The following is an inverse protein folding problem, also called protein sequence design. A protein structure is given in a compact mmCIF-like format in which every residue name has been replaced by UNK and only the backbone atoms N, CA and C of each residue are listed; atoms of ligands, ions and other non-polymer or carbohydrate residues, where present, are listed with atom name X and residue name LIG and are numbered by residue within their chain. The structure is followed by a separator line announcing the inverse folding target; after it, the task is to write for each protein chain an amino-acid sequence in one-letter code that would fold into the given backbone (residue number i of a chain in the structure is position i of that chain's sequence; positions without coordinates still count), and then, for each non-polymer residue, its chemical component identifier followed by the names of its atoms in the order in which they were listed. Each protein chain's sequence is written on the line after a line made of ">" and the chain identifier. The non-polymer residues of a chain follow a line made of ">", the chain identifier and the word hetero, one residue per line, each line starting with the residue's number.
data_IF_700198732772
#
_entry.id   IF_700198732772
#
_cell.length_a   1.000
_cell.length_b   1.000
_cell.length_c   1.000
_cell.angle_alpha   90.00
_cell.angle_beta   90.00
_cell.angle_gamma   90.00
#
_symmetry.space_group_name_H-M   'P 1'
#
loop_
_entity.id
_entity.type
_entity.pdbx_description
1 polymer ?
#
# COMPACT_ATOMS: atom_id res chain seq x y z
N UNK A 1 -20.27 -14.73 28.02
CA UNK A 1 -18.71 -14.69 27.31
C UNK A 1 -18.53 -15.60 26.34
N UNK A 2 -17.74 -15.32 25.43
CA UNK A 2 -17.66 -15.33 23.44
C UNK A 2 -16.64 -16.34 23.24
N UNK A 3 -17.23 -17.69 22.95
CA UNK A 3 -16.86 -18.32 22.45
C UNK A 3 -15.20 -17.95 21.70
N UNK A 4 -14.43 -18.61 21.09
CA UNK A 4 -13.68 -18.34 19.89
C UNK A 4 -14.08 -19.11 18.56
N UNK A 5 -14.06 -18.73 17.18
CA UNK A 5 -13.97 -19.07 15.81
C UNK A 5 -13.02 -18.13 15.08
N UNK A 6 -12.45 -18.94 14.39
CA UNK A 6 -11.28 -18.42 13.13
C UNK A 6 -11.84 -17.89 11.92
N UNK A 7 -13.20 -18.39 11.89
CA UNK A 7 -14.81 -17.96 11.30
C UNK A 7 -15.47 -17.06 11.68
N UNK A 8 -15.36 -16.50 12.82
CA UNK A 8 -16.48 -15.33 13.69
C UNK A 8 -17.47 -14.57 12.82
N UNK A 9 -18.48 -15.01 13.97
CA UNK A 9 -19.52 -13.87 13.36
C UNK A 9 -19.66 -12.82 14.06
N UNK A 10 -18.87 -12.08 15.04
CA UNK A 10 -18.68 -10.79 15.67
C UNK A 10 -17.25 -10.68 16.06
N UNK A 11 -17.43 -9.50 16.41
CA UNK A 11 -15.84 -8.34 16.09
C UNK A 11 -15.99 -7.65 17.37
N UNK A 12 -15.16 -7.96 18.19
CA UNK A 12 -14.45 -6.74 19.57
C UNK A 12 -14.13 -5.26 19.02
N UNK A 13 -14.48 -4.81 18.63
CA UNK A 13 -13.66 -3.09 18.62
C UNK A 13 -13.49 -2.08 20.00
N UNK A 14 -12.34 -1.77 20.29
CA UNK A 14 -11.98 -0.67 21.40
C UNK A 14 -12.39 0.58 21.17
N UNK A 15 -13.57 1.51 21.93
CA UNK A 15 -13.43 2.78 21.74
C UNK A 15 -13.46 3.07 23.50
N UNK A 16 -11.80 4.01 23.72
CA UNK A 16 -11.54 4.02 24.91
C UNK A 16 -10.88 2.27 25.21
N UNK A 17 -11.48 3.24 26.81
CA UNK A 17 -11.73 1.87 27.33
C UNK A 17 -12.38 0.51 27.49
N UNK A 18 -14.13 1.44 26.58
CA UNK A 18 -14.94 0.43 26.17
C UNK A 18 -14.58 -0.56 25.14
N UNK A 19 -15.40 -1.73 25.15
CA UNK A 19 -15.51 -2.77 23.98
C UNK A 19 -16.58 -3.08 23.75
N UNK A 20 -16.44 -2.55 22.26
CA UNK A 20 -17.93 -2.54 21.69
C UNK A 20 -17.86 -4.03 20.95
N UNK A 21 -19.10 -4.98 20.94
CA UNK A 21 -19.20 -6.28 20.33
C UNK A 21 -20.13 -6.15 19.59
N UNK A 22 -19.79 -6.32 18.06
CA UNK A 22 -20.41 -5.91 16.86
C UNK A 22 -20.61 -7.22 16.05
N UNK A 23 -21.74 -7.61 15.39
CA UNK A 23 -22.03 -8.34 14.23
C UNK A 23 -21.64 -8.36 12.99
N UNK A 24 -21.07 -9.22 12.36
CA UNK A 24 -20.20 -8.93 11.54
C UNK A 24 -21.28 -10.19 10.19
N UNK A 25 -21.95 -10.39 10.22
CA UNK A 25 -23.07 -11.23 9.54
C UNK A 25 -23.92 -11.32 10.51
N UNK A 26 -25.28 -11.68 9.96
CA UNK A 26 -26.88 -12.22 10.53
C UNK A 26 -26.72 -13.08 11.62
N UNK A 27 -27.17 -13.48 12.59
CA UNK A 27 -27.21 -14.37 13.89
C UNK A 27 -28.48 -14.96 14.18
N UNK A 28 -28.95 -16.30 13.80
CA UNK A 28 -30.34 -16.12 13.78
C UNK A 28 -30.40 -16.55 15.85
N UNK A 29 -31.52 -16.24 15.89
CA UNK A 29 -31.68 -16.45 17.11
C UNK A 29 -31.18 -17.90 17.98
N UNK A 30 -30.92 -17.58 19.23
CA UNK A 30 -30.28 -19.03 19.82
C UNK A 30 -28.62 -19.64 19.80
N UNK A 31 -28.22 -18.66 18.09
CA UNK A 31 -27.15 -19.37 17.75
C UNK A 31 -26.28 -18.66 18.50
N UNK A 32 -24.75 -19.45 18.74
CA UNK A 32 -23.72 -18.72 19.56
C UNK A 32 -22.65 -17.79 18.46
N UNK A 33 -22.64 -16.80 19.43
CA UNK A 33 -21.66 -15.61 19.02
C UNK A 33 -20.18 -15.95 19.43
N UNK A 34 -19.66 -16.25 18.18
CA UNK A 34 -17.87 -15.93 17.96
C UNK A 34 -17.33 -14.91 17.74
N UNK A 35 -16.38 -14.68 18.38
CA UNK A 35 -15.34 -14.23 18.28
C UNK A 35 -13.46 -14.39 17.98
N UNK A 36 -13.09 -13.81 17.12
CA UNK A 36 -11.10 -14.45 16.92
C UNK A 36 -10.59 -14.08 17.75
N UNK A 37 -10.16 -14.83 18.82
CA UNK A 37 -8.69 -14.78 19.76
C UNK A 37 -7.14 -14.18 19.21
N UNK A 38 -7.21 -14.71 17.97
CA UNK A 38 -5.53 -14.74 17.36
C UNK A 38 -6.38 -13.70 15.53
N UNK A 39 -5.23 -13.38 14.94
CA UNK A 39 -5.11 -12.61 13.67
C UNK A 39 -5.18 -14.06 12.91
N UNK A 40 -6.14 -13.68 12.39
CA UNK A 40 -6.81 -15.08 11.10
C UNK A 40 -6.34 -14.80 10.04
N UNK A 41 -5.52 -13.70 9.97
CA UNK A 41 -4.70 -14.23 8.24
C UNK A 41 -3.02 -14.84 9.08
N UNK A 42 -2.65 -15.04 10.19
CA UNK A 42 -1.60 -16.40 10.11
C UNK A 42 -2.44 -17.66 9.96
N UNK A 43 -1.25 -18.63 9.05
CA UNK A 43 -1.76 -19.97 9.08
C UNK A 43 -2.34 -20.34 10.29
N UNK A 44 -3.04 -21.91 9.98
CA UNK A 44 -3.95 -22.15 10.74
C UNK A 44 -2.92 -22.81 11.71
N UNK A 45 -1.64 -23.60 11.61
CA UNK A 45 -1.24 -24.27 12.09
C UNK A 45 -0.26 -22.81 13.25
N UNK A 46 0.17 -21.84 12.85
CA UNK A 46 0.12 -20.78 13.59
C UNK A 46 -0.90 -20.51 14.71
N UNK A 47 -2.31 -19.90 13.92
CA UNK A 47 -3.23 -19.81 15.22
C UNK A 47 -3.59 -20.89 16.68
N UNK A 48 -3.49 -22.67 16.00
CA UNK A 48 -3.61 -23.32 16.55
C UNK A 48 -2.29 -23.55 17.62
N UNK A 49 -0.85 -22.86 17.47
CA UNK A 49 0.26 -23.26 18.26
C UNK A 49 -0.23 -21.87 19.23
N UNK A 50 -0.65 -20.57 18.46
CA UNK A 50 -1.11 -19.70 19.83
C UNK A 50 -2.34 -19.70 21.29
N UNK A 51 -3.58 -20.59 20.32
CA UNK A 51 -5.01 -21.05 20.80
C UNK A 51 -3.87 -22.30 21.84
N UNK A 52 -3.42 -23.19 21.45
CA UNK A 52 -2.85 -24.29 22.37
C UNK A 52 -2.47 -23.35 23.91
N UNK A 53 -1.18 -22.24 23.53
CA UNK A 53 -0.02 -22.34 24.61
C UNK A 53 -1.22 -21.34 25.57
N UNK A 54 -1.55 -20.05 24.92
CA UNK A 54 -2.75 -19.69 25.29
C UNK A 54 -3.80 -19.82 26.28
N UNK A 55 -4.62 -20.08 25.25
CA UNK A 55 -5.75 -20.77 25.65
C UNK A 55 -6.16 -22.74 26.15
N UNK A 56 -5.02 -23.32 25.80
CA UNK A 56 -5.24 -24.39 26.00
C UNK A 56 -6.15 -25.34 25.31
N UNK A 57 -6.56 -25.37 24.31
CA UNK A 57 -7.36 -25.67 23.28
C UNK A 57 -6.76 -25.87 21.72
N UNK A 58 -7.04 -26.64 20.82
CA UNK A 58 -7.24 -26.70 19.70
C UNK A 58 -8.44 -26.28 18.64
N UNK A 59 -8.54 -25.28 17.63
CA UNK A 59 -9.53 -24.78 17.41
C UNK A 59 -9.73 -25.54 16.08
N UNK A 60 -10.96 -25.82 15.77
CA UNK A 60 -11.42 -27.09 14.82
C UNK A 60 -12.62 -26.06 13.83
N UNK A 61 -12.71 -24.71 13.54
CA UNK A 61 -13.68 -24.15 13.29
C UNK A 61 -13.75 -24.15 11.77
N UNK A 62 -14.99 -23.80 10.81
CA UNK A 62 -14.21 -24.41 9.20
C UNK A 62 -13.26 -23.83 8.92
N UNK A 63 -12.84 -22.52 8.94
CA UNK A 63 -11.55 -21.86 8.38
C UNK A 63 -10.49 -22.53 8.84
N UNK A 64 -10.09 -23.73 10.10
CA UNK A 64 -9.03 -24.50 10.53
C UNK A 64 -9.29 -25.19 9.36
N UNK A 65 -10.21 -25.94 9.01
CA UNK A 65 -10.87 -27.03 8.11
C UNK A 65 -10.74 -27.06 6.97
N UNK A 66 -10.01 -25.74 6.39
CA UNK A 66 -10.06 -25.18 4.72
C UNK A 66 -8.60 -25.03 4.60
N UNK A 67 -7.81 -26.52 3.89
CA UNK A 67 -6.64 -26.40 3.78
C UNK A 67 -6.36 -25.75 2.65
N UNK A 68 -7.08 -24.87 1.72
CA UNK A 68 -7.20 -24.65 0.27
C UNK A 68 -6.28 -23.37 0.61
N UNK A 69 -7.10 -22.42 1.62
CA UNK A 69 -6.37 -21.00 2.17
C UNK A 69 -5.69 -21.24 2.38
N UNK A 70 -4.58 -22.49 3.35
CA UNK A 70 -3.53 -22.06 4.03
C UNK A 70 -2.39 -22.65 2.82
N UNK A 71 -3.04 -23.48 2.27
CA UNK A 71 -2.06 -24.06 0.96
C UNK A 71 -1.29 -23.32 -0.20
N UNK A 72 -1.98 -21.86 -0.26
CA UNK A 72 -1.79 -20.56 -0.71
C UNK A 72 -1.23 -19.67 0.31
N UNK A 73 -1.33 -19.80 1.04
CA UNK A 73 -0.82 -19.32 1.99
C UNK A 73 1.14 -19.59 2.24
N UNK A 74 1.14 -21.02 2.05
CA UNK A 74 2.45 -21.35 1.53
C UNK A 74 2.57 -21.83 0.24
N UNK A 75 2.13 -21.03 -0.65
CA UNK A 75 2.51 -20.79 -1.89
C UNK A 75 3.31 -20.57 -2.68
N UNK A 76 4.06 -21.00 -3.70
CA UNK A 76 5.24 -20.81 -4.10
C UNK A 76 4.99 -20.03 -5.72
N UNK A 77 5.78 -19.27 -6.18
CA UNK A 77 6.13 -18.46 -7.40
C UNK A 77 6.05 -19.59 -8.97
N UNK A 78 5.56 -19.21 -9.42
CA UNK A 78 6.09 -19.86 -11.08
C UNK A 78 7.30 -20.17 -11.33
N UNK A 79 7.63 -21.03 -11.82
CA UNK A 79 9.08 -20.68 -12.07
C UNK A 79 9.35 -20.23 -13.97
N UNK A 80 7.76 -20.48 -14.35
CA UNK A 80 7.83 -19.43 -15.97
C UNK A 80 7.65 -18.16 -15.15
N UNK A 81 8.15 -16.91 -15.90
CA UNK A 81 8.20 -15.66 -15.64
C UNK A 81 6.80 -14.73 -16.08
N UNK A 82 6.55 -15.32 -17.46
CA UNK A 82 5.18 -15.34 -17.95
C UNK A 82 4.09 -15.75 -17.34
N UNK A 83 4.19 -16.96 -16.19
CA UNK A 83 3.00 -17.02 -15.55
C UNK A 83 2.75 -16.54 -14.21
N UNK A 84 2.29 -16.06 -13.52
CA UNK A 84 1.18 -15.39 -11.97
C UNK A 84 0.91 -16.39 -11.03
N UNK A 85 0.84 -17.34 -12.11
CA UNK A 85 0.12 -18.74 -10.75
C UNK A 85 0.18 -19.16 -9.73
N UNK A 86 -0.24 -19.29 -8.53
CA UNK A 86 0.20 -20.03 -7.40
C UNK A 86 0.46 -21.10 -7.38
N UNK A 87 2.24 -21.85 -7.42
CA UNK A 87 2.35 -23.11 -7.31
C UNK A 87 2.25 -23.33 -5.80
N UNK A 88 1.39 -24.70 -5.54
CA UNK A 88 1.02 -25.26 -4.40
C UNK A 88 2.21 -25.55 -3.87
N UNK A 89 2.66 -26.39 -2.45
CA UNK A 89 3.31 -27.01 -1.86
C UNK A 89 2.78 -28.34 -1.20
N UNK A 90 3.15 -29.39 -1.26
CA UNK A 90 2.41 -30.84 -0.46
C UNK A 90 2.61 -30.63 0.73
N UNK A 91 2.31 -31.20 2.13
CA UNK A 91 2.74 -31.57 3.42
C UNK A 91 4.14 -31.50 3.24
N UNK A 92 4.86 -32.78 2.53
CA UNK A 92 6.12 -33.25 2.23
C UNK A 92 7.04 -32.11 1.93
N UNK A 93 6.80 -31.23 2.05
CA UNK A 93 7.91 -30.49 1.12
C UNK A 93 7.72 -30.08 -0.40
N UNK A 94 7.07 -31.47 -0.91
CA UNK A 94 7.57 -31.36 -2.71
C UNK A 94 6.33 -30.33 -3.39
N UNK A 95 6.72 -29.57 -4.32
CA UNK A 95 6.53 -28.58 -5.45
C UNK A 95 5.51 -29.37 -6.21
N UNK A 96 4.33 -28.78 -6.14
CA UNK A 96 3.46 -29.33 -7.42
C UNK A 96 4.06 -28.82 -8.88
N UNK A 97 3.26 -29.32 -9.90
CA UNK A 97 3.29 -28.73 -10.92
C UNK A 97 2.06 -27.45 -11.06
N UNK A 98 2.44 -26.14 -11.78
CA UNK A 98 1.96 -25.06 -11.82
C UNK A 98 0.36 -25.62 -12.81
N UNK A 99 -0.44 -24.64 -12.14
CA UNK A 99 -2.33 -25.52 -12.27
C UNK A 99 -2.66 -24.95 -13.87
N UNK A 100 -1.73 -23.53 -14.07
CA UNK A 100 -2.06 -23.29 -15.16
C UNK A 100 -1.22 -23.23 -16.39
N UNK A 101 0.17 -23.26 -16.31
CA UNK A 101 1.22 -23.63 -17.37
C UNK A 101 1.83 -24.93 -17.43
N UNK A 102 0.98 -25.45 -16.33
CA UNK A 102 2.26 -26.68 -16.79
C UNK A 102 3.22 -27.48 -15.57
N UNK A 103 4.03 -26.01 -15.35
CA UNK A 103 5.66 -26.11 -15.15
C UNK A 103 5.73 -26.37 -14.20
N UNK A 104 7.13 -27.63 -13.93
CA UNK A 104 7.40 -28.49 -13.33
C UNK A 104 8.83 -28.93 -12.57
N UNK A 105 9.60 -27.81 -13.75
CA UNK A 105 11.11 -27.97 -13.95
C UNK A 105 11.68 -27.01 -12.70
N UNK A 106 11.18 -26.99 -11.27
CA UNK A 106 12.14 -26.80 -10.19
C UNK A 106 13.45 -27.23 -9.89
N UNK A 107 14.50 -26.43 -9.56
CA UNK A 107 15.67 -27.15 -9.68
C UNK A 107 15.69 -27.86 -8.22
N UNK A 108 16.59 -28.94 -8.16
CA UNK A 108 16.90 -30.01 -7.47
C UNK A 108 17.21 -29.46 -6.10
N UNK A 109 16.74 -29.62 -5.30
CA UNK A 109 17.21 -29.13 -3.54
C UNK A 109 15.59 -28.14 -3.32
N UNK A 110 15.23 -27.58 -4.32
CA UNK A 110 14.02 -26.30 -3.98
C UNK A 110 13.71 -26.58 -2.93
N UNK A 111 12.95 -27.51 -2.27
CA UNK A 111 12.25 -27.97 -1.20
C UNK A 111 12.89 -26.99 0.06
N UNK A 112 14.45 -27.20 0.01
CA UNK A 112 15.48 -26.86 1.22
C UNK A 112 15.79 -25.42 0.85
N UNK A 113 15.86 -25.13 -0.58
CA UNK A 113 16.04 -23.86 -0.21
C UNK A 113 14.87 -23.06 -0.16
N UNK A 114 13.70 -23.43 0.27
CA UNK A 114 12.34 -23.05 0.36
C UNK A 114 12.64 -22.56 1.87
N UNK A 115 12.69 -23.59 2.14
CA UNK A 115 13.05 -23.84 3.85
C UNK A 115 13.76 -22.67 4.39
N UNK A 116 15.00 -22.59 3.85
CA UNK A 116 15.81 -21.61 4.03
C UNK A 116 15.93 -20.49 3.81
N UNK A 117 14.76 -19.70 3.14
CA UNK A 117 13.91 -18.86 2.27
C UNK A 117 13.02 -18.22 3.55
N UNK A 118 12.35 -18.86 4.40
CA UNK A 118 11.40 -18.77 5.09
C UNK A 118 12.04 -18.53 6.40
N UNK A 119 12.87 -19.73 6.82
CA UNK A 119 13.61 -19.04 8.24
C UNK A 119 14.05 -17.95 8.30
N UNK A 120 14.90 -17.77 6.97
CA UNK A 120 15.71 -16.45 7.05
C UNK A 120 14.87 -14.98 6.96
N UNK A 121 13.33 -15.13 6.37
CA UNK A 121 12.31 -14.53 6.87
C UNK A 121 11.94 -14.05 7.68
N UNK A 122 11.77 -15.62 8.55
CA UNK A 122 11.43 -15.33 9.83
C UNK A 122 11.94 -15.05 11.09
N UNK A 123 13.45 -14.83 10.85
CA UNK A 123 14.27 -14.46 11.52
C UNK A 123 14.31 -12.94 11.47
N UNK A 124 14.48 -12.37 10.55
CA UNK A 124 14.40 -10.89 9.82
C UNK A 124 13.38 -10.19 10.48
N UNK A 125 12.18 -10.29 9.99
CA UNK A 125 10.43 -10.28 10.85
C UNK A 125 10.48 -10.30 11.91
N UNK A 126 11.11 -10.79 13.19
CA UNK A 126 11.34 -11.33 14.51
C UNK A 126 12.12 -10.18 14.80
N UNK A 127 13.66 -9.62 14.01
CA UNK A 127 14.38 -8.65 14.36
C UNK A 127 13.89 -7.40 13.81
N UNK A 128 12.92 -7.25 12.98
CA UNK A 128 11.91 -5.95 12.17
C UNK A 128 11.07 -5.65 13.27
N UNK A 129 10.35 -6.53 13.44
CA UNK A 129 9.40 -6.31 15.47
C UNK A 129 10.20 -5.86 16.27
N UNK A 130 11.09 -6.68 16.99
CA UNK A 130 12.02 -5.72 17.94
C UNK A 130 12.49 -4.54 17.83
N UNK A 131 12.80 -4.40 16.84
CA UNK A 131 13.35 -2.79 16.18
C UNK A 131 12.50 -1.81 16.45
N UNK A 132 11.24 -2.01 15.32
CA UNK A 132 10.13 -1.43 15.22
C UNK A 132 9.71 -0.37 16.58
N UNK A 133 9.82 -2.11 17.85
CA UNK A 133 9.29 -1.01 19.59
C UNK A 133 10.20 -0.18 19.59
N UNK A 134 11.64 0.05 19.07
CA UNK A 134 12.27 1.33 19.27
C UNK A 134 12.62 2.34 18.97
N UNK A 135 11.38 2.61 17.66
CA UNK A 135 10.96 3.47 16.21
C UNK A 135 12.20 3.48 15.48
N UNK A 136 13.40 2.55 15.95
CA UNK A 136 14.34 2.75 13.92
C UNK A 136 13.37 2.14 13.06
N UNK A 137 13.07 2.76 12.09
CA UNK A 137 12.05 2.46 11.01
C UNK A 137 13.25 2.41 10.08
N UNK A 138 14.14 2.94 9.83
CA UNK A 138 15.25 2.86 8.78
C UNK A 138 15.69 1.14 8.69
N UNK A 139 16.33 0.95 9.73
CA UNK A 139 16.17 -0.32 10.08
C UNK A 139 15.38 -1.50 9.79
N UNK A 140 14.15 -1.21 10.35
CA UNK A 140 12.66 -2.36 9.96
C UNK A 140 12.81 -2.09 8.30
N UNK A 141 13.06 -1.11 7.55
CA UNK A 141 12.57 -1.41 6.20
C UNK A 141 13.97 -2.02 5.60
N UNK A 142 14.58 -1.47 5.84
CA UNK A 142 16.06 -2.33 5.41
C UNK A 142 15.76 -3.99 5.62
N UNK A 143 15.68 -4.51 6.64
CA UNK A 143 14.86 -5.77 6.76
C UNK A 143 13.99 -6.69 6.14
N UNK A 144 13.35 -5.60 5.67
CA UNK A 144 11.66 -5.84 5.55
C UNK A 144 11.88 -5.89 3.71
N UNK A 145 12.95 -5.37 3.18
CA UNK A 145 13.42 -5.12 1.68
C UNK A 145 14.51 -6.42 1.65
N UNK A 146 15.27 -6.76 2.13
CA UNK A 146 16.14 -8.06 2.21
C UNK A 146 15.29 -9.41 2.23
N UNK A 147 13.96 -9.37 3.14
CA UNK A 147 13.35 -10.00 2.98
C UNK A 147 12.51 -10.15 1.81
N UNK A 148 11.97 -8.94 0.99
CA UNK A 148 11.34 -9.10 -0.21
C UNK A 148 12.26 -9.61 -1.27
N UNK A 149 13.71 -9.22 -1.26
CA UNK A 149 14.33 -10.15 -1.92
C UNK A 149 14.77 -11.16 -2.35
N UNK A 150 15.08 -11.43 -1.02
CA UNK A 150 14.62 -13.68 -0.92
C UNK A 150 13.69 -14.12 -1.03
N UNK A 151 12.41 -13.83 -1.04
CA UNK A 151 10.99 -13.97 -1.34
C UNK A 151 10.81 -13.82 -3.00
N UNK A 152 11.70 -12.68 -3.98
CA UNK A 152 11.15 -12.32 -5.14
C UNK A 152 11.58 -13.96 -5.92
N UNK A 153 10.80 -14.05 -6.42
CA UNK A 153 11.32 -15.65 -7.10
C UNK A 153 10.93 -17.17 -6.47
N UNK A 154 10.98 -16.78 -5.60
CA UNK A 154 10.79 -17.80 -4.13
C UNK A 154 9.40 -18.24 -4.03
N UNK A 155 8.63 -17.12 -3.29
CA UNK A 155 7.61 -17.25 -2.33
C UNK A 155 6.30 -16.44 -3.61
N UNK A 156 5.12 -17.08 -3.69
CA UNK A 156 3.78 -15.95 -4.45
C UNK A 156 3.77 -14.86 -3.41
N UNK A 157 3.21 -14.08 -4.33
CA UNK A 157 2.22 -12.56 -3.19
C UNK A 157 1.45 -12.89 -2.28
N UNK A 158 0.53 -14.24 -2.69
CA UNK A 158 -0.05 -14.76 -1.91
C UNK A 158 0.37 -15.21 -0.15
N UNK A 159 1.61 -15.67 -0.17
CA UNK A 159 2.34 -16.57 0.52
C UNK A 159 2.60 -15.58 2.21
N UNK A 160 2.07 -15.73 3.27
CA UNK A 160 2.01 -15.46 4.32
C UNK A 160 2.98 -14.18 5.06
N UNK A 161 4.47 -14.96 4.52
CA UNK A 161 5.55 -14.26 4.78
C UNK A 161 5.77 -12.72 4.15
N UNK A 162 4.95 -13.00 2.41
CA UNK A 162 5.28 -11.78 1.70
C UNK A 162 4.22 -10.64 2.28
N UNK A 163 3.31 -11.32 2.74
CA UNK A 163 2.21 -10.39 3.49
C UNK A 163 2.99 -9.46 4.82
N UNK A 164 2.97 -9.80 5.27
CA UNK A 164 3.36 -9.44 6.64
C UNK A 164 5.01 -8.29 6.77
N UNK A 165 5.57 -9.20 5.47
CA UNK A 165 6.54 -8.28 5.07
C UNK A 165 6.44 -6.74 4.56
N UNK A 166 5.34 -6.80 3.71
CA UNK A 166 4.65 -5.62 3.42
C UNK A 166 4.12 -4.50 4.30
N UNK A 167 3.49 -5.33 5.16
CA UNK A 167 3.06 -4.69 6.54
C UNK A 167 4.02 -3.87 7.39
N UNK A 168 4.85 -4.63 7.21
CA UNK A 168 6.60 -3.73 7.93
C UNK A 168 7.15 -3.05 7.17
N UNK A 169 7.06 -3.22 5.64
CA UNK A 169 7.78 -2.17 4.51
C UNK A 169 7.03 -1.12 5.01
N UNK A 170 5.71 -1.52 4.53
CA UNK A 170 4.81 -0.05 4.41
C UNK A 170 4.59 1.13 5.73
N UNK A 171 4.42 0.11 6.94
CA UNK A 171 4.66 1.14 8.50
C UNK A 171 6.13 1.75 7.90
N UNK A 172 7.13 1.08 7.95
CA UNK A 172 8.62 1.95 7.83
C UNK A 172 8.58 3.34 6.84
N UNK A 173 7.53 2.87 5.23
CA UNK A 173 7.71 4.48 4.72
C UNK A 173 6.63 5.07 4.91
N UNK A 174 5.84 4.75 5.44
CA UNK A 174 5.11 5.66 6.09
C UNK A 174 5.65 6.81 6.98
N UNK A 175 6.62 6.36 7.91
CA UNK A 175 7.17 7.35 9.29
C UNK A 175 8.17 7.48 8.85
N UNK A 176 9.02 7.24 7.43
CA UNK A 176 9.85 7.30 6.97
C UNK A 176 9.70 8.82 5.75
N UNK A 177 8.63 8.90 5.54
CA UNK A 177 7.40 9.94 4.49
C UNK A 177 8.01 9.83 2.90
N UNK A 178 8.11 8.59 2.99
CA UNK A 178 8.37 7.60 1.48
C UNK A 178 6.92 7.37 0.87
N UNK A 179 6.27 8.35 0.52
CA UNK A 179 4.67 8.23 0.31
C UNK A 179 4.68 6.99 -0.68
N UNK A 180 4.92 7.19 -1.97
CA UNK A 180 5.25 6.64 -3.11
C UNK A 180 5.29 4.85 -3.10
N UNK A 181 6.49 4.91 -2.33
CA UNK A 181 7.18 3.17 -1.66
C UNK A 181 6.15 2.73 -0.76
N UNK A 182 4.81 3.81 0.17
CA UNK A 182 4.59 3.15 0.89
C UNK A 182 2.98 2.62 0.33
N UNK A 183 2.72 3.35 -1.04
CA UNK A 183 1.41 3.19 -1.56
C UNK A 183 1.79 1.89 -2.58
N UNK A 184 3.04 1.92 -3.04
CA UNK A 184 3.41 0.78 -3.67
C UNK A 184 3.43 -0.57 -2.60
N UNK A 185 4.02 -0.45 -1.71
CA UNK A 185 3.54 -1.84 -0.49
C UNK A 185 2.25 -2.22 -0.14
N UNK A 186 1.18 -1.07 -0.17
CA UNK A 186 0.35 -1.35 0.44
C UNK A 186 -0.93 -2.04 -0.71
N UNK A 187 -0.77 -1.43 -1.87
CA UNK A 187 -1.32 -1.96 -3.25
C UNK A 187 -1.19 -3.56 -3.26
N UNK A 188 0.26 -3.86 -3.18
CA UNK A 188 0.25 -5.43 -3.16
C UNK A 188 -0.45 -6.03 -1.88
N UNK A 189 -0.49 -5.49 -1.00
CA UNK A 189 -0.85 -6.20 0.42
C UNK A 189 -2.47 -6.27 0.08
N UNK A 190 -3.44 -5.05 -0.30
CA UNK A 190 -4.95 -5.43 -0.57
C UNK A 190 -5.61 -6.64 -1.10
N UNK A 191 -4.26 -7.20 -2.41
CA UNK A 191 -4.59 -8.45 -2.91
C UNK A 191 -5.10 -9.18 -2.45
N UNK A 192 -4.30 -9.41 -1.51
CA UNK A 192 -3.66 -10.67 -0.55
C UNK A 192 -5.25 -10.84 0.42
N UNK A 193 -5.83 -9.55 1.30
CA UNK A 193 -6.58 -9.18 2.26
C UNK A 193 -7.75 -9.54 1.24
N UNK A 194 -7.95 -9.25 0.30
CA UNK A 194 -9.58 -9.34 -0.64
C UNK A 194 -9.76 -10.86 -0.89
N UNK A 195 -8.57 -11.58 -0.55
CA UNK A 195 -8.77 -13.16 -0.70
C UNK A 195 -8.90 -14.34 0.32
N UNK A 196 -7.95 -13.92 1.50
CA UNK A 196 -8.17 -14.33 2.90
C UNK A 196 -9.07 -13.93 3.71
N UNK A 197 -9.11 -12.97 3.87
CA UNK A 197 -10.16 -12.09 4.15
C UNK A 197 -11.58 -11.56 3.99
N UNK A 198 -12.59 -13.04 3.61
CA UNK A 198 -13.58 -12.31 2.90
C UNK A 198 -14.57 -11.87 3.68
N UNK A 199 -15.39 -10.81 3.34
CA UNK A 199 -16.40 -10.56 3.74
C UNK A 199 -16.61 -9.00 4.80
N UNK A 200 -17.19 -9.25 6.26
CA UNK A 200 -17.02 -8.00 6.43
C UNK A 200 -15.49 -7.57 8.04
N UNK A 201 -14.57 -8.20 7.28
CA UNK A 201 -13.15 -8.03 8.03
C UNK A 201 -12.59 -6.74 8.27
N UNK A 202 -12.44 -6.36 9.41
CA UNK A 202 -11.96 -5.17 10.12
C UNK A 202 -10.54 -4.29 9.67
N UNK A 203 -9.67 -5.46 9.67
CA UNK A 203 -8.29 -5.54 9.23
C UNK A 203 -8.38 -5.03 7.32
N UNK A 204 -8.89 -5.76 6.85
CA UNK A 204 -9.02 -5.55 5.33
C UNK A 204 -9.34 -4.42 4.91
N UNK A 205 -10.23 -4.00 6.23
CA UNK A 205 -11.06 -2.33 5.85
C UNK A 205 -10.16 -1.26 5.82
N UNK A 206 -9.29 -1.60 7.59
CA UNK A 206 -8.57 -0.66 8.06
C UNK A 206 -7.28 -0.09 6.71
N UNK A 207 -6.69 -1.37 6.13
CA UNK A 207 -5.98 -1.62 5.23
C UNK A 207 -6.10 -1.08 3.67
N UNK A 208 -7.75 -0.90 3.64
CA UNK A 208 -7.88 -0.20 2.57
C UNK A 208 -8.24 1.38 2.57
N UNK A 209 -8.96 1.65 3.93
CA UNK A 209 -8.73 2.99 4.62
C UNK A 209 -7.04 3.29 4.17
N UNK A 210 -6.19 2.50 5.10
CA UNK A 210 -5.17 3.28 5.11
C UNK A 210 -4.14 3.98 3.64
N UNK A 211 -4.33 2.63 2.35
CA UNK A 211 -3.87 2.55 1.22
C UNK A 211 -4.94 3.83 0.45
N UNK A 212 -5.98 4.48 0.83
CA UNK A 212 -6.87 5.57 0.33
C UNK A 212 -6.44 6.75 0.88
N UNK A 213 -6.18 7.04 2.04
CA UNK A 213 -5.08 7.85 2.47
C UNK A 213 -4.17 8.17 1.84
N UNK A 214 -3.12 7.27 1.92
CA UNK A 214 -2.09 7.83 1.10
C UNK A 214 -2.26 7.70 -0.81
N UNK A 215 -3.12 7.36 -1.11
CA UNK A 215 -3.86 7.76 -2.43
C UNK A 215 -4.31 9.44 -2.50
N UNK A 216 -5.14 9.94 -1.73
CA UNK A 216 -5.56 11.07 -1.57
C UNK A 216 -4.39 11.95 -1.63
N UNK A 217 -3.23 11.69 -0.59
CA UNK A 217 -2.13 12.24 -0.14
C UNK A 217 -1.63 12.22 -1.68
N UNK A 218 -1.31 11.51 -2.27
CA UNK A 218 -0.51 12.01 -3.65
C UNK A 218 -1.66 11.56 -5.06
N UNK A 219 -2.83 12.63 -4.35
CA UNK A 219 -3.33 13.05 -5.16
C UNK A 219 -4.20 11.82 -6.19
N UNK A 220 -4.39 11.45 -6.37
CA UNK A 220 -4.87 10.04 -7.08
C UNK A 220 -5.93 10.01 -6.42
N UNK A 221 -7.10 10.99 -6.64
CA UNK A 221 -8.45 11.14 -5.84
C UNK A 221 -9.25 9.67 -6.39
N UNK A 222 -9.48 9.74 -7.45
CA UNK A 222 -10.02 8.41 -7.73
C UNK A 222 -10.31 7.04 -7.48
N UNK A 223 -9.04 6.83 -7.04
CA UNK A 223 -8.65 5.26 -6.25
C UNK A 223 -8.76 5.39 -5.37
N UNK A 224 -8.40 7.02 -4.46
CA UNK A 224 -8.41 7.12 -3.08
C UNK A 224 -9.99 6.36 -2.53
N UNK A 225 -11.26 7.21 -3.24
CA UNK A 225 -12.26 7.07 -2.97
C UNK A 225 -13.00 5.83 -3.39
N UNK A 226 -12.41 4.98 -4.18
CA UNK A 226 -12.91 3.81 -4.64
C UNK A 226 -12.05 2.85 -3.20
N UNK A 227 -11.36 3.15 -2.47
CA UNK A 227 -10.53 2.38 -1.65
C UNK A 227 -10.81 2.46 -0.14
N UNK A 228 -11.79 4.05 -0.26
CA UNK A 228 -12.34 4.59 1.11
C UNK A 228 -13.75 4.36 1.22
N UNK A 229 -14.46 4.26 -0.13
CA UNK A 229 -15.77 3.93 0.11
C UNK A 229 -16.32 2.20 0.28
N UNK A 230 -15.01 1.34 -0.37
CA UNK A 230 -15.10 -0.22 0.15
C UNK A 230 -14.77 -0.08 1.57
N UNK A 231 -13.58 0.67 2.30
CA UNK A 231 -13.11 0.23 3.67
C UNK A 231 -14.67 0.87 4.39
N UNK A 232 -15.31 2.01 3.82
CA UNK A 232 -16.70 2.54 5.04
C UNK A 232 -17.89 1.55 4.87
N UNK A 233 -17.86 0.36 3.60
CA UNK A 233 -18.91 -0.81 4.07
C UNK A 233 -18.61 -1.16 4.93
N UNK A 234 -17.49 -1.76 5.12
CA UNK A 234 -17.10 -3.03 6.08
C UNK A 234 -16.88 -2.25 7.56
N UNK A 235 -16.48 -0.72 7.90
CA UNK A 235 -16.09 -0.23 9.16
C UNK A 235 -17.47 -0.14 9.89
N UNK A 236 -18.13 0.60 9.00
CA UNK A 236 -19.56 0.97 9.56
C UNK A 236 -20.19 -0.45 10.16
N UNK A 237 -20.01 -1.72 9.70
CA UNK A 237 -20.31 -2.65 10.40
C UNK A 237 -19.56 -3.08 11.23
N UNK A 238 -18.57 -3.13 10.82
CA UNK A 238 -17.24 -3.70 12.43
C UNK A 238 -17.07 -2.78 13.58
N UNK A 239 -16.83 -1.30 13.32
CA UNK A 239 -17.08 -0.64 14.86
C UNK A 239 -18.26 0.47 14.64
N UNK A 240 -19.01 0.71 13.00
CA UNK A 240 -20.50 1.88 13.90
C UNK A 240 -19.60 3.18 13.38
N UNK A 241 -21.00 3.56 12.96
CA UNK A 241 -20.97 5.16 12.62
C UNK A 241 -20.37 6.02 13.14
N UNK A 242 -20.52 6.07 14.74
CA UNK A 242 -19.85 7.03 15.80
C UNK A 242 -18.75 7.03 16.19
N UNK A 243 -18.02 5.64 16.05
CA UNK A 243 -16.93 5.32 16.21
C UNK A 243 -15.34 6.05 15.47
N UNK A 244 -14.35 7.02 15.92
CA UNK A 244 -13.54 7.90 15.60
C UNK A 244 -12.95 7.34 14.49
N UNK A 245 -12.47 6.20 14.09
CA UNK A 245 -12.40 5.52 12.74
C UNK A 245 -13.17 5.82 12.03
N UNK A 246 -14.51 6.10 12.18
CA UNK A 246 -15.30 6.00 10.85
C UNK A 246 -15.92 7.63 10.29
N UNK A 247 -15.49 8.37 11.76
CA UNK A 247 -15.63 9.70 11.58
C UNK A 247 -14.61 10.22 10.66
N UNK A 248 -13.29 9.76 11.17
CA UNK A 248 -12.24 9.85 9.90
C UNK A 248 -12.14 9.66 8.85
N UNK A 249 -12.99 8.64 8.46
CA UNK A 249 -13.08 7.80 7.48
C UNK A 249 -14.02 8.54 6.28
N UNK A 250 -15.23 9.45 6.99
CA UNK A 250 -16.27 10.10 6.40
C UNK A 250 -15.31 11.27 5.60
N UNK A 251 -14.78 12.11 6.73
CA UNK A 251 -14.14 13.16 6.70
C UNK A 251 -12.96 13.56 5.50
N UNK A 252 -12.28 12.30 5.42
CA UNK A 252 -11.55 12.01 3.97
C UNK A 252 -11.94 11.95 2.73
N UNK A 253 -13.38 10.40 2.98
CA UNK A 253 -14.12 10.53 1.34
C UNK A 253 -14.41 12.26 1.44
N UNK A 254 -15.13 13.23 1.94
CA UNK A 254 -16.04 14.87 1.99
C UNK A 254 -14.48 15.34 1.65
N UNK A 255 -13.29 15.29 1.66
CA UNK A 255 -11.87 15.83 1.32
C UNK A 255 -11.52 15.70 0.34
N UNK A 256 -11.73 14.24 -0.45
CA UNK A 256 -11.99 13.70 -1.37
C UNK A 256 -13.02 14.34 -2.68
N UNK A 257 -13.63 14.74 -2.06
CA UNK A 257 -15.55 14.43 -2.78
C UNK A 257 -14.80 16.14 -3.03
N UNK A 258 -14.20 16.74 -2.04
CA UNK A 258 -14.25 18.59 -2.49
C UNK A 258 -13.05 18.60 -3.56
N UNK A 259 -11.98 18.15 -3.30
CA UNK A 259 -10.72 18.17 -4.27
C UNK A 259 -11.32 17.74 -5.77
N UNK A 260 -12.30 16.34 -5.95
CA UNK A 260 -12.81 16.27 -7.33
C UNK A 260 -13.14 17.77 -8.05
N UNK A 261 -14.20 17.82 -7.04
CA UNK A 261 -15.28 19.23 -7.45
C UNK A 261 -14.38 20.24 -7.99
N UNK A 262 -13.13 20.46 -7.67
CA UNK A 262 -12.01 21.03 -7.77
C UNK A 262 -11.28 20.98 -9.04
N UNK A 263 -10.85 20.27 -9.03
CA UNK A 263 -10.29 19.30 -10.35
C UNK A 263 -11.41 19.61 -11.50
N UNK A 264 -12.46 19.01 -11.20
CA UNK A 264 -13.66 19.48 -12.79
C UNK A 264 -13.87 20.48 -12.51
N UNK A 265 -13.84 21.73 -11.62
CA UNK A 265 -14.20 23.22 -12.40
C UNK A 265 -12.97 24.04 -12.88
N UNK A 266 -12.00 23.51 -12.49
CA UNK A 266 -10.52 23.67 -13.04
C UNK A 266 -10.74 23.43 -14.78
N UNK A 267 -11.12 21.78 -14.98
CA UNK A 267 -10.87 21.58 -16.20
C UNK A 267 -11.96 21.80 -16.98
N UNK A 268 -13.06 22.13 -16.26
CA UNK A 268 -14.28 23.01 -17.45
C UNK A 268 -14.12 24.63 -17.48
N UNK A 269 -12.95 24.91 -16.85
CA UNK A 269 -12.44 26.63 -16.75
C UNK A 269 -11.00 26.76 -18.23
N UNK A 270 -10.42 25.40 -17.97
CA UNK A 270 -9.91 25.14 -19.52
C UNK A 270 -10.42 24.68 -20.97
N UNK A 271 -11.47 24.59 -20.52
CA UNK A 271 -12.63 24.00 -21.52
C UNK A 271 -13.19 25.14 -22.31
N UNK A 272 -13.55 25.76 -21.46
CA UNK A 272 -14.34 27.41 -21.64
C UNK A 272 -13.59 28.39 -21.92
N UNK A 273 -12.04 28.63 -21.64
CA UNK A 273 -11.19 29.03 -22.59
C UNK A 273 -11.28 29.08 -24.00
N UNK A 274 -11.47 30.01 -25.04
CA UNK A 274 -11.19 29.81 -26.43
C UNK A 274 -9.73 29.53 -26.81
N UNK A 275 -9.55 28.91 -27.47
CA UNK A 275 -7.81 29.30 -28.19
C UNK A 275 -7.72 30.27 -28.29
N UNK A 276 -6.76 31.53 -27.56
CA UNK A 276 -6.62 33.13 -28.05
C UNK A 276 -6.06 32.89 -29.58
N UNK A 277 -5.26 31.91 -29.92
CA UNK A 277 -5.10 31.60 -31.35
C UNK A 277 -5.86 31.39 -32.35
N UNK A 278 -6.84 31.52 -32.19
CA UNK A 278 -8.25 31.29 -33.17
C UNK A 278 -8.90 32.66 -33.02
N UNK A 279 -8.79 33.68 -32.15
CA UNK A 279 -8.86 34.92 -32.21
C UNK A 279 -8.25 35.65 -32.65
N UNK A 280 -7.32 35.80 -32.50
CA UNK A 280 -6.14 36.38 -33.51
C UNK A 280 -5.80 35.95 -34.92
N UNK A 281 -5.71 34.79 -35.16
CA UNK A 281 -6.33 34.65 -36.58
C UNK A 281 -7.27 35.00 -37.39
N UNK A 282 -8.57 35.48 -36.30
CA UNK A 282 -9.38 35.56 -37.20
C UNK A 282 -9.86 37.56 -37.26
N UNK A 283 -9.01 37.99 -36.39
CA UNK A 283 -8.48 39.42 -36.66
C UNK A 283 -7.24 39.25 -37.33
N UNK A 284 -6.43 39.08 -37.48
CA UNK A 284 -5.66 39.00 -38.67
C UNK A 284 -5.96 38.76 -39.98
N UNK A 285 -7.20 37.58 -40.27
CA UNK A 285 -7.65 37.22 -41.74
C UNK A 285 -8.33 38.64 -41.98
N UNK A 286 -9.37 39.10 -41.18
CA UNK A 286 -10.17 40.40 -41.25
C UNK A 286 -9.47 41.72 -41.16
N UNK A 287 -7.95 41.97 -40.65
CA UNK A 287 -7.31 43.19 -41.13
C UNK A 287 -6.68 43.05 -41.98
N UNK A 288 -6.05 41.67 -42.94
CA UNK A 288 -5.69 41.40 -44.42
C UNK A 288 -6.66 41.51 -45.59
N UNK A 289 -8.15 41.88 -45.18
CA UNK A 289 -9.00 42.06 -46.14
C UNK A 289 -8.98 43.23 -46.44
N UNK A 290 -9.14 44.23 -45.56
CA UNK A 290 -8.96 45.68 -45.58
C UNK A 290 -7.90 46.11 -46.45
N UNK A 291 -6.23 45.48 -46.55
CA UNK A 291 -5.68 46.27 -47.13
C UNK A 291 -5.07 45.30 -48.03
N UNK A 292 -6.06 45.11 -48.79
CA UNK A 292 -6.01 44.12 -50.74
C UNK A 292 -6.00 45.38 -51.35
N UNK A 293 -6.79 46.49 -51.35
CA UNK A 293 -6.76 47.59 -52.21
C UNK A 293 -5.88 48.36 -52.34
N UNK A 294 -4.72 48.15 -52.60
CA UNK A 294 -3.80 49.36 -53.23
C UNK A 294 -2.42 48.55 -53.79
N UNK A 295 -1.98 48.63 -54.93
CA UNK A 295 -0.98 48.95 -55.55
C UNK A 295 0.27 47.81 -55.55
N UNK A 296 0.20 47.56 -56.99
CA UNK A 296 1.04 47.07 -57.87
C UNK A 296 2.81 48.02 -57.57
N UNK A 297 3.84 46.96 -57.90
CA UNK A 297 5.12 47.28 -57.34
C UNK A 297 6.18 48.16 -58.03
N UNK A 298 7.29 48.27 -57.88
CA UNK A 298 8.77 48.59 -58.22
C UNK A 298 9.92 48.61 -57.54
N UNK A 299 10.78 47.46 -58.17
CA UNK A 299 11.84 46.74 -57.70
C UNK A 299 13.14 48.41 -57.85
N UNK A 300 14.21 47.93 -56.77
CA UNK A 300 15.81 47.52 -57.17
C UNK A 300 16.48 47.34 -56.31
N UNK A 301 17.66 46.69 -55.85
CA UNK A 301 18.84 46.39 -55.86
C UNK A 301 19.68 47.13 -54.52
N UNK A 302 20.77 45.90 -54.12
CA UNK A 302 21.30 45.52 -53.34
C UNK A 302 22.52 46.22 -53.39
N UNK A 303 23.18 47.02 -51.97
CA UNK A 303 24.76 46.76 -51.67
C UNK A 303 24.78 47.12 -49.89
N UNK A 304 25.87 46.79 -49.51
CA UNK A 304 26.79 45.67 -49.03
C UNK A 304 27.62 46.25 -47.71
N UNK A 305 28.11 45.12 -46.81
CA UNK A 305 29.62 45.77 -46.41
C UNK A 305 29.53 45.62 -44.88
N UNK A 306 29.72 44.88 -44.26
CA UNK A 306 30.71 44.42 -42.77
C UNK A 306 31.76 45.79 -41.86
N UNK A 307 31.57 45.34 -40.70
CA UNK A 307 32.57 45.41 -40.08
C UNK A 307 32.84 44.70 -38.61
N UNK A 308 33.88 44.34 -38.25
CA UNK A 308 33.89 43.47 -36.59
C UNK A 308 34.42 44.14 -35.07
N UNK A 309 34.39 43.49 -34.23
CA UNK A 309 35.98 43.62 -33.53
C UNK A 309 35.42 42.97 -31.81
N UNK A 310 36.41 42.13 -31.81
CA UNK A 310 36.96 41.32 -30.61
C UNK A 310 37.26 41.99 -29.43
N UNK A 311 36.83 41.42 -27.96
CA UNK A 311 38.43 41.02 -27.20
C UNK A 311 37.81 40.10 -25.61
N UNK A 312 38.33 38.81 -25.90
CA UNK A 312 39.04 38.51 -24.15
C UNK A 312 38.43 38.74 -22.41
N UNK A 313 38.94 37.70 -22.15
CA UNK A 313 39.42 37.44 -20.42
C UNK A 313 38.66 36.53 -19.74
N UNK A 314 38.86 35.44 -19.24
CA UNK A 314 38.76 34.68 -17.62
C UNK A 314 39.82 35.09 -16.81
N UNK A 315 39.60 34.46 -15.40
CA UNK A 315 39.42 33.20 -14.80
C UNK A 315 38.84 33.05 -13.49
N UNK A 316 38.58 31.76 -13.22
CA UNK A 316 38.59 31.01 -11.60
C UNK A 316 38.82 30.97 -10.35
N UNK A 317 38.11 30.96 -9.35
CA UNK A 317 38.88 29.63 -8.39
C UNK A 317 37.60 29.10 -7.28
N UNK A 318 37.50 27.59 -6.79
CA UNK A 318 36.85 27.03 -5.48
C UNK A 318 36.52 27.92 -4.33
N UNK A 319 36.12 27.27 -3.57
CA UNK A 319 36.14 26.34 -1.92
C UNK A 319 35.21 25.82 -1.34
N UNK A 320 35.79 24.76 -0.39
CA UNK A 320 35.37 23.64 -0.18
C UNK A 320 35.09 24.01 1.40
N UNK A 321 34.19 24.13 2.58
CA UNK A 321 33.82 23.81 4.14
C UNK A 321 32.95 22.41 4.44
N UNK A 322 33.39 21.32 4.97
CA UNK A 322 33.42 20.37 5.78
C UNK A 322 32.74 21.40 7.98
N UNK A 323 32.04 20.91 8.54
CA UNK A 323 31.91 20.64 9.89
C UNK A 323 31.10 19.26 10.25
N UNK A 324 31.96 18.64 11.20
CA UNK A 324 31.70 17.42 12.12
C UNK A 324 30.64 17.42 13.52
N UNK A 325 29.92 17.31 14.13
CA UNK A 325 29.37 17.35 15.48
C UNK A 325 28.92 15.97 15.95
N UNK A 326 29.13 15.58 17.28
CA UNK A 326 29.38 14.61 17.96
C UNK A 326 28.28 14.37 18.90
N UNK A 327 27.77 12.79 18.95
CA UNK A 327 27.62 11.98 19.84
C UNK A 327 26.79 12.58 21.41
N UNK A 328 25.72 12.37 21.67
CA UNK A 328 25.46 11.51 23.06
C UNK A 328 24.35 10.79 23.24
N UNK A 329 24.15 9.16 24.11
CA UNK A 329 23.31 8.21 23.25
C UNK A 329 21.74 8.21 24.28
N UNK A 330 21.00 6.84 24.29
CA UNK A 330 19.56 6.56 24.68
C UNK A 330 19.65 5.98 25.40
N UNK A 331 18.56 5.64 26.63
CA UNK A 331 18.44 5.24 27.87
C UNK A 331 17.48 4.12 27.56
N UNK A 332 17.18 2.95 28.08
CA UNK A 332 16.31 1.39 27.43
C UNK A 332 14.95 1.56 27.75
N UNK A 333 14.24 1.00 26.73
CA UNK A 333 12.94 1.52 26.74
C UNK A 333 11.72 0.25 27.71
N UNK A 334 10.65 0.78 28.02
CA UNK A 334 9.37 0.42 28.34
C UNK A 334 8.52 -0.55 27.53
N UNK A 335 8.21 -1.50 27.49
CA UNK A 335 7.02 -2.04 26.56
C UNK A 335 5.62 -1.42 27.06
N UNK A 336 5.37 -0.85 25.50
CA UNK A 336 3.62 -0.73 25.02
C UNK A 336 3.12 -0.84 24.16
N UNK A 337 1.50 -1.47 23.46
CA UNK A 337 1.80 -2.13 22.98
C UNK A 337 1.26 -1.13 21.33
N UNK A 338 1.41 -1.29 20.60
CA UNK A 338 1.32 -0.28 19.43
C UNK A 338 0.03 -0.38 18.88
N UNK A 339 -0.85 0.73 19.17
CA UNK A 339 -2.03 1.49 18.40
C UNK A 339 -1.42 2.49 17.88
N UNK A 340 -0.87 2.63 16.40
CA UNK A 340 -0.50 3.80 15.85
C UNK A 340 -1.57 4.90 15.80
N UNK A 341 -1.17 6.11 17.01
CA UNK A 341 -2.15 7.26 16.85
C UNK A 341 -1.35 7.96 15.75
N UNK A 342 -1.76 8.29 14.34
CA UNK A 342 -1.99 9.49 13.99
C UNK A 342 -1.82 10.76 14.51
N UNK A 343 -0.92 11.27 15.32
CA UNK A 343 -1.23 12.67 15.83
C UNK A 343 -0.87 13.68 14.78
N UNK A 344 -1.98 14.82 14.10
CA UNK A 344 -1.73 16.05 13.04
C UNK A 344 -0.35 16.49 14.22
N UNK A 345 0.67 17.42 13.28
CA UNK A 345 1.31 17.92 14.27
C UNK A 345 1.33 19.38 12.93
N UNK A 346 0.01 20.08 12.72
CA UNK A 346 0.47 21.51 12.55
C UNK A 346 0.61 22.37 13.00
N UNK A 347 1.88 22.60 12.96
CA UNK A 347 2.84 24.43 13.67
C UNK A 347 3.37 24.78 12.45
#
# INVERSE_FOLDING_TARGET
>A
MFNHSCDFNCVAIHTGTAVNVRTTRDIPANKECFVSYVDVLKPTATRNNILRNVFQFMCKCPLCRDTSRDNLRHSVQCGNLECQEAVLVNPDGTVKKCSLCNFEAFPLGFPDQLKTVEQQCIAKLSAAEKIMSFGNWQKVLELSEQCLALQKGNLHPYHHLVVETLHYAMDSCIHLEKWEQALEYGRRSIAHLEFHCPGNNATAAIQLMRVGKLQQYLKMVAEAMKNLHKAEKILLITHGADHPLCVQLKEMIAACTLERRQVARLESIEEAEPDQETEEKEEASKSAIEQKEEKEPKEETKEDKNKATIKEGEPSKAKTGEKEGKTEPPKEPKVKSATATFADKTD
#
